data_IF_203970670331
#
_entry.id   IF_203970670331
#
_cell.length_a   1.000
_cell.length_b   1.000
_cell.length_c   1.000
_cell.angle_alpha   90.00
_cell.angle_beta   90.00
_cell.angle_gamma   90.00
#
_symmetry.space_group_name_H-M   'P 1'
#
loop_
_entity.id
_entity.type
_entity.pdbx_description
1 polymer ?
#
# COMPACT_ATOMS: atom_id res chain seq x y z
N UNK A 1 16.37 5.94 11.95
CA UNK A 1 17.33 5.31 10.69
C UNK A 1 15.81 4.82 10.42
N UNK A 2 15.23 5.18 8.98
CA UNK A 2 14.46 4.36 8.29
C UNK A 2 15.32 3.59 6.73
N UNK A 3 16.03 2.39 6.99
CA UNK A 3 16.09 2.00 5.38
C UNK A 3 15.70 0.36 5.27
N UNK A 4 14.53 0.42 5.62
CA UNK A 4 13.79 -0.77 5.00
C UNK A 4 12.91 -0.99 3.74
N UNK A 5 12.10 0.18 4.17
CA UNK A 5 11.47 0.28 2.82
C UNK A 5 11.65 1.07 1.59
N UNK A 6 13.05 1.45 1.30
CA UNK A 6 13.13 1.59 -0.02
C UNK A 6 14.53 0.47 -0.54
N UNK A 7 14.56 -0.08 0.45
CA UNK A 7 15.09 -1.72 0.33
C UNK A 7 14.09 -2.94 -0.53
N UNK A 8 12.91 -2.57 -0.07
CA UNK A 8 12.03 -3.72 -0.99
C UNK A 8 12.10 -3.41 -2.38
N UNK A 9 12.10 -1.59 -2.76
CA UNK A 9 11.41 -1.11 -4.24
C UNK A 9 13.14 -1.21 -5.08
N UNK A 10 13.87 -1.35 -4.14
CA UNK A 10 15.54 -0.83 -5.34
C UNK A 10 16.28 -2.71 -5.31
N UNK A 11 15.22 -3.37 -4.91
CA UNK A 11 15.72 -5.10 -5.30
C UNK A 11 14.65 -5.76 -6.95
N UNK A 12 13.93 -4.79 -6.76
CA UNK A 12 13.12 -4.96 -8.30
C UNK A 12 11.81 -6.26 -8.01
N UNK A 13 11.75 -6.39 -6.82
CA UNK A 13 10.46 -6.80 -5.75
C UNK A 13 8.86 -6.06 -6.59
N UNK A 14 8.42 -7.13 -6.77
CA UNK A 14 7.18 -7.02 -7.71
C UNK A 14 6.02 -6.18 -6.16
N UNK A 15 5.70 -4.89 -6.52
CA UNK A 15 4.92 -4.71 -5.63
C UNK A 15 3.31 -5.23 -5.29
N UNK A 16 2.87 -5.72 -6.36
CA UNK A 16 1.77 -6.72 -6.70
C UNK A 16 1.50 -7.77 -5.99
N UNK A 17 3.03 -8.70 -5.14
CA UNK A 17 2.84 -9.58 -3.82
C UNK A 17 2.77 -9.37 -3.05
N UNK A 18 1.90 -10.02 -2.53
CA UNK A 18 1.57 -10.07 -0.94
C UNK A 18 1.93 -11.30 0.01
N UNK A 19 2.35 -10.71 1.18
CA UNK A 19 3.26 -11.57 2.29
C UNK A 19 2.10 -13.14 2.42
N UNK A 20 2.30 -13.48 3.72
CA UNK A 20 1.38 -14.39 4.05
C UNK A 20 -0.13 -13.94 4.83
N UNK A 21 -0.17 -12.82 5.28
CA UNK A 21 -1.82 -11.93 5.66
C UNK A 21 -2.21 -11.21 4.58
N UNK A 22 -1.79 -11.74 3.06
CA UNK A 22 -2.27 -10.97 2.19
C UNK A 22 -1.88 -9.39 2.01
N UNK A 23 -0.56 -8.59 2.28
CA UNK A 23 -0.57 -7.57 2.52
C UNK A 23 0.85 -7.10 1.30
N UNK A 24 -0.26 -6.17 0.09
CA UNK A 24 0.69 -5.76 -0.60
C UNK A 24 1.80 -5.03 0.02
N UNK A 25 2.46 -4.59 -1.29
CA UNK A 25 3.74 -3.40 -0.47
C UNK A 25 3.09 -2.42 0.12
N UNK A 26 1.78 -2.13 -0.81
CA UNK A 26 1.21 -0.32 -0.48
C UNK A 26 0.50 -0.83 1.00
N UNK A 27 0.05 -1.93 1.18
CA UNK A 27 -0.65 -2.22 2.22
C UNK A 27 0.26 -2.18 3.60
N UNK A 28 1.09 -2.66 3.88
CA UNK A 28 2.53 -2.96 4.72
C UNK A 28 3.30 -1.36 4.91
N UNK A 29 3.39 -1.21 3.91
CA UNK A 29 3.74 0.42 3.79
C UNK A 29 2.58 1.40 5.05
N UNK A 30 1.29 1.62 4.77
CA UNK A 30 0.28 1.95 5.06
C UNK A 30 0.44 1.67 6.83
N UNK A 31 0.49 0.33 7.14
CA UNK A 31 0.20 -0.34 8.39
C UNK A 31 1.59 0.58 9.44
N UNK A 32 2.59 0.35 8.26
CA UNK A 32 4.01 0.86 8.86
C UNK A 32 4.16 2.09 9.39
N UNK A 33 3.50 2.72 8.58
CA UNK A 33 3.37 4.65 9.25
C UNK A 33 4.22 5.40 7.82
N UNK A 34 4.68 4.46 7.12
CA UNK A 34 6.27 5.34 6.11
C UNK A 34 5.26 5.65 4.78
N UNK A 35 4.85 6.60 5.14
CA UNK A 35 4.09 7.55 3.95
C UNK A 35 5.32 8.04 2.95
N UNK A 36 6.58 8.20 3.34
CA UNK A 36 7.48 8.54 2.18
C UNK A 36 8.09 7.25 1.55
N UNK A 37 7.78 6.00 1.75
CA UNK A 37 7.81 5.04 0.83
C UNK A 37 6.55 4.99 -0.34
N UNK A 38 5.96 5.49 0.09
CA UNK A 38 4.25 5.14 -0.75
C UNK A 38 4.52 6.48 -2.30
N UNK A 39 5.24 7.60 -2.01
CA UNK A 39 5.41 8.32 -3.31
C UNK A 39 6.41 7.69 -4.27
N UNK A 40 7.44 6.90 -4.04
CA UNK A 40 8.75 5.87 -5.13
C UNK A 40 7.70 4.75 -5.43
N UNK A 41 6.50 4.31 -4.51
CA UNK A 41 5.95 2.86 -5.09
C UNK A 41 4.69 3.43 -5.97
N UNK A 42 3.77 4.07 -5.77
CA UNK A 42 3.25 4.65 -6.32
C UNK A 42 3.25 5.44 -7.66
N UNK A 43 4.36 6.03 -7.69
CA UNK A 43 5.29 6.53 -9.17
C UNK A 43 5.53 5.46 -9.93
N UNK A 44 5.24 4.12 -9.92
CA UNK A 44 5.63 3.18 -10.88
C UNK A 44 3.84 2.12 -11.42
N UNK A 45 3.95 1.97 -12.46
CA UNK A 45 3.09 1.48 -13.00
C UNK A 45 2.48 0.06 -12.09
N UNK A 46 3.73 -0.56 -12.04
CA UNK A 46 2.95 -1.90 -11.18
C UNK A 46 2.62 -1.35 -9.69
N UNK A 47 3.06 0.14 -8.91
CA UNK A 47 2.77 0.28 -7.57
C UNK A 47 1.15 0.52 -7.51
N UNK A 48 0.83 1.44 -8.86
CA UNK A 48 -0.54 1.48 -8.96
C UNK A 48 -1.18 0.05 -9.02
N UNK A 49 -0.90 -0.75 -9.36
CA UNK A 49 -2.16 -1.75 -9.32
C UNK A 49 -2.18 -2.56 -8.44
N UNK A 50 -1.45 -2.04 -6.73
CA UNK A 50 -1.72 -2.63 -5.84
C UNK A 50 -3.01 -1.87 -4.93
N UNK A 51 -3.40 -1.09 -5.42
CA UNK A 51 -4.12 -0.09 -4.83
C UNK A 51 -5.23 -1.24 -4.31
N UNK A 52 -6.02 -2.11 -4.99
CA UNK A 52 -7.25 -2.49 -5.26
C UNK A 52 -7.17 -4.03 -4.55
N UNK A 53 -5.77 -3.91 -4.37
CA UNK A 53 -5.21 -5.28 -3.38
C UNK A 53 -5.55 -5.81 -2.42
N UNK A 54 -6.89 -6.30 -1.92
CA UNK A 54 -7.26 -6.96 -0.62
C UNK A 54 -6.62 -7.77 0.57
N UNK A 55 -6.03 -7.77 1.14
CA UNK A 55 -5.43 -8.48 2.10
C UNK A 55 -6.71 -10.09 2.25
N UNK A 56 -5.92 -10.47 3.36
CA UNK A 56 -7.01 -11.99 3.82
C UNK A 56 -8.02 -11.32 4.66
N UNK A 57 -8.48 -10.35 5.20
CA UNK A 57 -9.76 -9.85 5.37
C UNK A 57 -10.57 -9.09 4.36
N UNK A 58 -10.22 -8.87 3.55
CA UNK A 58 -10.54 -8.56 2.65
C UNK A 58 -10.67 -6.94 2.34
N UNK A 59 -9.73 -6.71 3.43
CA UNK A 59 -9.45 -4.74 3.13
C UNK A 59 -8.66 -4.38 2.09
N UNK A 60 -8.34 -3.59 1.26
CA UNK A 60 -7.81 -2.62 0.18
C UNK A 60 -6.78 -1.77 1.52
N UNK A 61 -5.93 -1.51 0.82
CA UNK A 61 -4.66 -0.42 1.50
C UNK A 61 -5.44 0.89 2.19
N UNK A 62 -6.30 1.42 1.54
CA UNK A 62 -7.03 2.34 1.56
C UNK A 62 -8.21 2.26 2.45
N UNK A 63 -8.99 0.76 2.89
CA UNK A 63 -9.79 0.43 4.48
C UNK A 63 -8.70 0.55 5.00
N UNK A 64 -8.01 -0.33 4.80
CA UNK A 64 -6.98 -0.11 6.13
C UNK A 64 -5.87 0.70 6.64
N UNK A 65 -5.38 1.83 5.81
CA UNK A 65 -4.99 3.32 6.03
C UNK A 65 -6.07 3.66 6.71
N UNK A 66 -7.84 4.04 6.84
CA UNK A 66 -8.14 4.46 6.91
C UNK A 66 -8.83 3.73 9.03
N UNK A 67 -8.63 2.73 8.97
CA UNK A 67 -8.57 1.43 10.39
C UNK A 67 -7.48 2.46 11.08
N UNK A 68 -6.73 2.69 10.83
CA UNK A 68 -5.47 2.95 11.31
C UNK A 68 -4.77 4.01 11.89
N UNK A 69 -5.91 5.06 10.92
CA UNK A 69 -5.87 5.84 11.03
C UNK A 69 -4.69 7.54 10.65
N UNK A 70 -4.06 6.21 9.29
CA UNK A 70 -2.79 6.51 8.54
C UNK A 70 -3.18 7.85 7.70
N UNK A 71 -2.08 9.05 7.64
CA UNK A 71 -1.99 10.02 7.19
C UNK A 71 -1.47 9.97 5.78
N UNK A 72 -1.54 8.51 4.78
CA UNK A 72 -1.02 7.91 3.65
C UNK A 72 -2.64 7.87 3.15
N UNK A 73 -3.24 8.16 3.50
CA UNK A 73 -4.99 8.02 3.01
C UNK A 73 -4.83 8.90 1.54
N UNK A 74 -4.39 10.33 2.21
CA UNK A 74 -4.41 11.52 1.39
C UNK A 74 -3.86 11.11 -0.51
N UNK A 75 -2.61 9.82 -0.04
CA UNK A 75 -1.45 9.64 -1.07
C UNK A 75 -2.06 8.33 -2.54
N UNK A 76 -2.86 7.67 -0.95
CA UNK A 76 -3.60 6.65 -1.53
C UNK A 76 -4.87 7.09 -3.01
N UNK A 77 -5.88 8.02 -2.26
CA UNK A 77 -6.60 8.53 -3.19
C UNK A 77 -5.85 9.69 -4.02
N UNK A 78 -5.13 10.06 -4.35
CA UNK A 78 -4.30 10.80 -4.81
C UNK A 78 -3.92 9.40 -6.07
N UNK A 79 -3.34 9.06 -5.57
CA UNK A 79 -3.10 7.82 -6.91
C UNK A 79 -3.83 7.10 -7.66
N UNK A 80 -5.45 7.22 -6.99
CA UNK A 80 -6.38 6.60 -7.95
C UNK A 80 -7.10 5.72 -7.13
N UNK A 81 -6.84 5.61 -6.11
CA UNK A 81 -7.41 3.99 -5.42
C UNK A 81 -8.72 4.38 -5.31
N UNK A 82 -9.99 3.31 -5.44
CA UNK A 82 -11.28 3.60 -4.83
C UNK A 82 -11.72 3.74 -3.80
N UNK A 83 -12.39 4.45 -3.67
CA UNK A 83 -12.97 5.19 -2.63
C UNK A 83 -14.00 4.42 -2.20
N UNK A 84 -15.05 3.38 -3.19
CA UNK A 84 -16.32 2.38 -3.26
C UNK A 84 -15.57 0.94 -3.38
N UNK A 85 -14.51 0.83 -2.85
CA UNK A 85 -13.80 -0.54 -2.26
C UNK A 85 -14.37 -0.61 -0.87
N UNK A 86 -15.26 -1.90 -1.14
CA UNK A 86 -15.96 -2.49 -0.06
C UNK A 86 -14.89 -3.97 0.96
N UNK A 87 -14.81 -3.83 1.84
CA UNK A 87 -14.30 -5.31 2.58
C UNK A 87 -15.40 -6.17 2.64
N UNK A 88 -14.74 -7.69 2.42
CA UNK A 88 -15.47 -9.00 2.52
C UNK A 88 -16.23 -9.13 3.51
#
# INVERSE_FOLDING_TARGET
>A
MPMHGQLLLAAGSDPSLQDSSGLSSVSATTWLGKEACLDPILGTERGLTTLELTNNLGATPLIFACQENNKGIAKLIAAGASLDAKDL
#
